data_IF_348581893578
#
_entry.id   IF_348581893578
#
_cell.length_a   1.000
_cell.length_b   1.000
_cell.length_c   1.000
_cell.angle_alpha   90.00
_cell.angle_beta   90.00
_cell.angle_gamma   90.00
#
_symmetry.space_group_name_H-M   'P 1'
#
loop_
_entity.id
_entity.type
_entity.pdbx_description
1 polymer ?
#
# COMPACT_ATOMS: atom_id res chain seq x y z
N UNK A 1 -16.38 9.18 -6.61
CA UNK A 1 -15.54 8.54 -8.07
C UNK A 1 -14.73 7.55 -7.77
N UNK A 2 -15.11 6.73 -9.04
CA UNK A 2 -14.44 5.17 -8.75
C UNK A 2 -12.86 6.00 -9.25
N UNK A 3 -12.42 4.60 -8.39
CA UNK A 3 -10.68 4.93 -8.15
C UNK A 3 -10.13 3.57 -8.56
N UNK A 4 -9.05 3.45 -9.10
CA UNK A 4 -7.90 2.30 -8.97
C UNK A 4 -6.35 2.60 -8.20
N UNK A 5 -6.46 1.79 -7.31
CA UNK A 5 -5.05 1.80 -6.68
C UNK A 5 -4.34 0.50 -6.75
N UNK A 6 -2.94 1.23 -7.32
CA UNK A 6 -2.04 0.46 -8.00
C UNK A 6 -0.86 0.63 -7.24
N UNK A 7 -0.87 -0.58 -6.24
CA UNK A 7 0.31 -1.06 -5.20
C UNK A 7 1.27 -2.00 -5.26
N UNK A 8 1.11 -2.63 -6.33
CA UNK A 8 2.08 -3.88 -7.11
C UNK A 8 2.32 -3.02 -8.11
N UNK A 9 3.25 -1.89 -8.32
CA UNK A 9 2.42 -1.78 -9.83
C UNK A 9 2.09 -2.98 -10.98
N UNK A 10 1.27 -2.80 -11.19
CA UNK A 10 0.60 -3.43 -12.27
C UNK A 10 0.89 -2.71 -13.59
N UNK A 11 0.81 -1.85 -13.36
CA UNK A 11 0.83 -0.57 -14.91
C UNK A 11 -0.36 -0.61 -15.45
N UNK A 12 -0.37 -1.09 -16.77
CA UNK A 12 -1.19 -0.60 -17.60
C UNK A 12 -2.64 -1.51 -17.56
N UNK A 13 -2.38 -2.63 -17.06
CA UNK A 13 -3.75 -3.54 -16.59
C UNK A 13 -4.23 -2.77 -15.47
N UNK A 14 -3.65 -1.84 -14.58
CA UNK A 14 -4.33 -0.63 -13.62
C UNK A 14 -5.11 0.57 -14.22
N UNK A 15 -4.11 1.03 -14.78
CA UNK A 15 -4.49 2.04 -15.86
C UNK A 15 -6.18 1.81 -16.66
N UNK A 16 -5.63 0.77 -17.44
CA UNK A 16 -7.26 -0.17 -18.45
C UNK A 16 -8.54 -0.46 -17.39
N UNK A 17 -8.17 -0.46 -16.14
CA UNK A 17 -9.13 -0.66 -15.50
C UNK A 17 -10.19 0.26 -14.95
N UNK A 18 -9.53 1.75 -14.42
CA UNK A 18 -10.10 3.15 -14.54
C UNK A 18 -11.15 3.11 -15.14
N UNK A 19 -12.32 3.71 -14.89
CA UNK A 19 -13.58 4.19 -15.69
C UNK A 19 -13.13 5.71 -16.15
N UNK A 20 -13.56 6.04 -17.07
CA UNK A 20 -13.30 6.91 -17.67
C UNK A 20 -13.79 8.39 -16.83
N UNK A 21 -12.92 9.23 -16.26
CA UNK A 21 -12.96 10.59 -15.67
C UNK A 21 -12.77 9.57 -13.95
N UNK A 22 -12.27 8.55 -14.04
CA UNK A 22 -11.73 8.59 -12.41
C UNK A 22 -10.34 8.74 -12.37
N UNK A 23 -9.99 7.48 -10.94
CA UNK A 23 -8.55 8.12 -10.88
C UNK A 23 -7.79 7.16 -10.74
N UNK A 24 -6.79 6.90 -11.29
CA UNK A 24 -5.13 6.01 -10.85
C UNK A 24 -4.45 6.59 -9.55
N UNK A 25 -4.21 5.72 -8.89
CA UNK A 25 -3.23 6.04 -7.77
C UNK A 25 -2.42 4.98 -7.98
N UNK A 26 -1.13 5.71 -7.92
CA UNK A 26 0.44 4.60 -8.14
C UNK A 26 1.13 5.07 -7.39
N UNK A 27 1.97 3.61 -6.18
CA UNK A 27 3.09 3.88 -5.86
C UNK A 27 4.27 4.36 -6.47
N UNK A 28 4.51 3.80 -7.81
CA UNK A 28 5.66 4.17 -8.38
C UNK A 28 4.99 5.34 -9.59
N UNK A 29 5.85 5.37 -10.60
CA UNK A 29 5.68 6.60 -11.73
C UNK A 29 5.43 5.20 -12.89
N UNK A 30 3.97 5.90 -13.07
CA UNK A 30 3.42 4.97 -14.16
C UNK A 30 3.48 6.30 -15.98
N UNK A 31 3.73 5.54 -16.97
CA UNK A 31 3.22 6.29 -18.51
C UNK A 31 2.13 7.10 -17.90
N UNK A 32 1.76 8.36 -18.63
CA UNK A 32 0.94 8.93 -18.89
C UNK A 32 -0.58 8.42 -19.88
N UNK A 33 -1.91 8.56 -18.39
CA UNK A 33 -2.77 8.03 -19.73
C UNK A 33 -3.35 8.73 -20.71
N UNK A 34 -4.12 8.15 -21.06
CA UNK A 34 -4.80 9.09 -22.73
C UNK A 34 -5.44 10.49 -22.13
N UNK A 35 -5.42 11.30 -22.46
CA UNK A 35 -5.92 12.77 -21.78
C UNK A 35 -7.24 12.55 -21.96
N UNK A 36 -7.75 11.58 -23.22
CA UNK A 36 -9.62 11.89 -23.78
C UNK A 36 -10.31 10.57 -22.89
N UNK A 37 -9.34 9.99 -21.96
CA UNK A 37 -10.27 9.15 -20.67
C UNK A 37 -10.22 10.28 -19.55
N UNK A 38 -10.37 11.42 -19.49
CA UNK A 38 -10.10 12.65 -18.35
C UNK A 38 -9.86 11.64 -17.53
N UNK A 39 -9.08 10.86 -16.88
CA UNK A 39 -8.28 10.33 -15.64
C UNK A 39 -6.90 11.06 -15.27
N UNK A 40 -7.95 10.79 -13.86
CA UNK A 40 -6.82 11.65 -13.10
C UNK A 40 -5.37 10.83 -12.34
N UNK A 41 -4.38 10.85 -12.73
CA UNK A 41 -3.66 10.59 -12.20
C UNK A 41 -2.59 10.57 -10.94
N UNK A 42 -2.48 10.21 -10.38
CA UNK A 42 -1.44 10.60 -9.14
C UNK A 42 -0.42 9.37 -8.78
N UNK A 43 0.72 10.16 -8.30
CA UNK A 43 1.70 9.51 -7.68
C UNK A 43 2.00 9.31 -6.33
N UNK A 44 1.21 8.20 -5.43
CA UNK A 44 1.56 8.40 -3.50
C UNK A 44 2.35 7.72 -3.43
N UNK A 45 3.46 8.56 -2.76
CA UNK A 45 4.50 8.52 -1.96
C UNK A 45 4.51 8.66 -0.63
N UNK A 46 5.15 7.96 0.33
CA UNK A 46 5.16 7.46 2.11
C UNK A 46 5.55 9.60 2.31
N UNK A 47 5.15 10.13 3.10
CA UNK A 47 5.32 11.11 3.58
C UNK A 47 5.21 11.28 5.07
N UNK A 48 6.22 11.78 6.11
CA UNK A 48 5.90 11.70 7.41
C UNK A 48 4.21 13.00 7.52
N UNK A 49 3.82 12.46 8.58
CA UNK A 49 2.56 13.24 8.89
C UNK A 49 2.04 12.70 10.21
N UNK A 50 2.02 13.65 11.30
CA UNK A 50 1.92 13.27 12.53
C UNK A 50 0.21 13.17 13.03
N UNK A 51 -0.09 13.80 12.30
CA UNK A 51 -1.65 14.17 12.02
C UNK A 51 -2.39 13.17 11.45
N UNK A 52 -1.64 12.81 10.46
CA UNK A 52 -2.63 11.48 9.48
C UNK A 52 -2.59 9.97 10.64
N UNK A 53 -0.79 9.80 11.29
CA UNK A 53 -0.78 9.11 12.09
C UNK A 53 -1.41 8.51 13.22
N UNK A 54 -1.51 9.81 13.76
CA UNK A 54 -1.95 9.89 15.09
C UNK A 54 -3.92 9.23 14.48
N UNK A 55 -4.45 9.69 13.90
CA UNK A 55 -6.19 9.14 13.62
C UNK A 55 -6.20 7.98 13.10
N UNK A 56 -4.67 7.61 12.39
CA UNK A 56 -4.74 5.47 12.44
C UNK A 56 -4.47 5.06 13.77
N UNK A 57 -3.49 5.94 14.55
CA UNK A 57 -3.66 4.85 15.95
C UNK A 57 -4.64 4.72 16.51
N UNK A 58 -5.53 6.02 16.74
CA UNK A 58 -6.79 6.13 17.02
C UNK A 58 -8.08 5.09 16.48
N UNK A 59 -7.99 4.52 15.24
CA UNK A 59 -8.74 3.93 14.46
C UNK A 59 -8.29 2.43 14.82
N UNK A 60 -6.78 1.89 15.07
CA UNK A 60 -6.35 0.60 15.58
C UNK A 60 -7.18 0.67 17.38
N UNK A 61 -6.74 1.76 17.86
CA UNK A 61 -7.09 1.40 19.33
C UNK A 61 -8.84 1.50 19.44
N UNK A 62 -9.30 1.55 18.74
CA UNK A 62 -10.87 1.90 18.47
C UNK A 62 -11.32 0.16 18.05
N UNK A 63 -10.37 -0.64 17.24
CA UNK A 63 -10.56 -1.34 16.45
C UNK A 63 -11.11 -1.05 15.23
N UNK A 64 -11.50 -0.04 14.34
CA UNK A 64 -12.13 0.51 13.14
C UNK A 64 -11.12 -0.10 12.42
N UNK A 65 -9.68 -0.21 12.74
CA UNK A 65 -8.28 -0.49 11.37
C UNK A 65 -7.75 -1.41 12.40
N UNK A 66 -7.56 -2.64 11.86
CA UNK A 66 -6.77 -4.10 12.18
C UNK A 66 -5.52 -4.16 11.13
N UNK A 67 -4.44 -3.71 12.36
CA UNK A 67 -3.06 -4.61 11.84
C UNK A 67 -2.62 -5.85 11.86
N UNK A 68 -2.27 -6.59 10.66
CA UNK A 68 -2.45 -8.34 10.08
C UNK A 68 -1.01 -8.65 10.31
N UNK A 69 -0.76 -9.34 11.72
CA UNK A 69 0.94 -9.63 11.85
C UNK A 69 0.36 -10.92 11.42
N UNK A 70 1.43 -11.22 10.71
CA UNK A 70 1.72 -12.93 10.04
C UNK A 70 2.74 -13.31 10.61
N UNK A 71 3.68 -13.07 11.28
CA UNK A 71 4.94 -13.16 12.47
C UNK A 71 5.12 -12.18 12.92
N UNK A 72 6.01 -12.85 14.15
CA UNK A 72 6.92 -12.24 15.03
C UNK A 72 7.84 -13.14 14.94
N UNK A 73 9.31 -12.04 15.06
CA UNK A 73 10.90 -12.76 15.26
C UNK A 73 11.40 -12.12 16.56
N UNK A 74 12.16 -12.60 17.20
CA UNK A 74 12.90 -11.66 17.98
C UNK A 74 14.26 -10.80 17.01
N UNK A 75 14.32 -9.60 17.75
CA UNK A 75 15.11 -8.79 16.62
C UNK A 75 16.41 -9.48 16.26
N UNK A 76 17.04 -10.53 17.25
CA UNK A 76 18.24 -11.17 17.00
C UNK A 76 18.14 -12.35 15.59
N UNK A 77 16.52 -12.42 15.28
CA UNK A 77 16.47 -13.41 14.07
C UNK A 77 16.17 -12.58 12.68
N UNK A 78 16.44 -11.18 12.88
CA UNK A 78 16.03 -10.54 11.79
C UNK A 78 16.35 -10.79 10.46
N UNK A 79 17.82 -11.60 9.72
CA UNK A 79 17.72 -12.29 8.92
C UNK A 79 16.67 -13.17 8.42
N UNK A 80 16.47 -14.17 9.62
CA UNK A 80 15.23 -14.80 9.11
C UNK A 80 13.83 -14.14 9.02
N UNK A 81 13.53 -13.57 9.16
CA UNK A 81 12.70 -12.43 9.53
C UNK A 81 12.31 -12.46 7.92
N UNK A 82 13.45 -11.52 7.51
CA UNK A 82 13.67 -10.62 5.89
C UNK A 82 13.80 -11.66 5.03
N UNK A 83 14.21 -13.13 4.99
CA UNK A 83 14.41 -14.63 4.13
C UNK A 83 12.20 -14.55 4.25
N UNK A 84 11.85 -15.00 5.15
CA UNK A 84 10.45 -15.26 5.35
C UNK A 84 9.50 -14.43 4.97
N UNK A 85 10.04 -13.03 4.93
CA UNK A 85 9.47 -11.42 4.26
C UNK A 85 9.31 -11.51 2.32
N UNK A 86 10.35 -11.96 2.19
CA UNK A 86 10.79 -12.25 0.39
C UNK A 86 10.28 -13.48 0.18
N UNK A 87 9.90 -14.44 0.99
CA UNK A 87 9.13 -15.43 0.41
C UNK A 87 7.53 -15.24 0.25
N UNK A 88 6.89 -15.83 -0.73
CA UNK A 88 5.67 -14.99 -1.18
C UNK A 88 4.60 -15.74 -0.59
N UNK A 89 3.64 -15.20 -0.46
CA UNK A 89 2.59 -16.03 0.24
C UNK A 89 1.95 -14.91 1.96
N UNK A 90 3.12 -14.29 2.31
CA UNK A 90 2.49 -13.73 3.62
C UNK A 90 1.02 -12.71 3.54
N UNK A 91 0.29 -12.92 4.12
CA UNK A 91 -0.94 -12.26 4.63
C UNK A 91 -0.70 -11.50 5.98
N UNK A 92 0.09 -10.11 5.68
CA UNK A 92 0.33 -9.22 6.78
C UNK A 92 1.68 -8.68 6.41
N UNK A 93 1.85 -7.76 8.33
CA UNK A 93 3.61 -7.48 8.43
C UNK A 93 3.96 -8.80 9.38
N UNK A 94 5.19 -8.60 9.40
CA UNK A 94 6.42 -9.48 10.29
C UNK A 94 6.66 -8.25 11.17
N UNK A 95 7.09 -8.73 12.20
CA UNK A 95 7.27 -7.78 13.56
C UNK A 95 7.71 -8.33 14.31
N UNK A 96 9.14 -7.56 14.50
CA UNK A 96 10.93 -7.85 14.86
C UNK A 96 9.94 -7.48 16.45
N UNK A 97 10.15 -7.80 17.58
CA UNK A 97 10.01 -7.96 18.93
C UNK A 97 11.61 -7.92 19.60
N UNK A 98 11.77 -7.25 20.82
CA UNK A 98 12.81 -7.35 21.70
C UNK A 98 13.35 -8.85 22.54
#
# INVERSE_FOLDING_TARGET
MPAVLDAVPIGEPAAAAVAAGGILVTTRPTPPIDPARRVRQETVLVRPNRLALHDLVEAVADGRLRTRVAATFPLAEAAEAHRRAESAGLRGKIVLVA
#
